data_IF_056339364603
#
_entry.id   IF_056339364603
#
_cell.length_a   1.000
_cell.length_b   1.000
_cell.length_c   1.000
_cell.angle_alpha   90.00
_cell.angle_beta   90.00
_cell.angle_gamma   90.00
#
_symmetry.space_group_name_H-M   'P 1'
#
loop_
_entity.id
_entity.type
_entity.pdbx_description
1 polymer ?
#
# COMPACT_ATOMS: atom_id res chain seq x y z
N UNK A 1 14.47 -13.62 -15.35
CA UNK A 1 13.95 -13.40 -14.82
C UNK A 1 13.47 -14.48 -13.63
N UNK A 2 14.54 -14.69 -12.75
CA UNK A 2 13.82 -16.01 -11.54
C UNK A 2 13.66 -14.75 -10.01
N UNK A 3 13.40 -13.54 -9.91
CA UNK A 3 13.20 -12.80 -8.97
C UNK A 3 12.28 -12.08 -8.64
N UNK A 4 10.80 -12.76 -8.91
CA UNK A 4 9.92 -12.92 -8.75
C UNK A 4 9.20 -11.18 -9.03
N UNK A 5 7.83 -10.98 -8.58
CA UNK A 5 7.42 -9.31 -8.77
C UNK A 5 8.36 -8.20 -7.87
N UNK A 6 8.89 -7.08 -8.81
CA UNK A 6 9.44 -6.27 -8.19
C UNK A 6 8.95 -5.51 -7.07
N UNK A 7 7.95 -5.41 -6.42
CA UNK A 7 7.42 -4.26 -5.31
C UNK A 7 7.40 -5.62 -3.84
N UNK A 8 7.51 -6.77 -4.57
CA UNK A 8 7.67 -7.51 -3.36
C UNK A 8 9.03 -7.74 -3.07
N UNK A 9 9.67 -8.08 -4.07
CA UNK A 9 11.32 -8.54 -4.24
C UNK A 9 12.40 -7.38 -3.20
N UNK A 10 11.86 -6.20 -3.93
CA UNK A 10 12.63 -4.82 -3.23
C UNK A 10 12.38 -4.63 -1.64
N UNK A 11 11.64 -4.97 -0.77
CA UNK A 11 11.03 -4.53 0.32
C UNK A 11 11.49 -6.27 0.87
N UNK A 12 11.13 -7.00 0.34
CA UNK A 12 11.83 -8.72 0.91
C UNK A 12 13.26 -8.90 1.28
N UNK A 13 13.95 -7.83 0.47
CA UNK A 13 15.76 -7.76 0.43
C UNK A 13 16.11 -6.11 1.10
N UNK A 14 15.21 -5.84 1.90
CA UNK A 14 15.95 -4.85 2.84
C UNK A 14 16.21 -3.23 1.82
N UNK A 15 15.53 -3.11 0.99
CA UNK A 15 15.91 -2.03 -0.16
C UNK A 15 14.75 -0.59 -0.26
N UNK A 16 13.93 -0.88 0.43
CA UNK A 16 12.83 0.32 1.04
C UNK A 16 13.05 0.38 2.36
N UNK A 17 13.44 1.47 2.81
CA UNK A 17 13.47 1.91 3.91
C UNK A 17 12.88 3.52 4.11
N UNK A 18 12.27 3.79 5.18
CA UNK A 18 12.19 5.36 5.81
C UNK A 18 12.61 6.17 4.69
N UNK A 19 11.98 7.32 4.68
CA UNK A 19 12.70 8.69 4.55
C UNK A 19 13.50 8.72 2.89
N UNK A 20 13.68 7.16 2.37
CA UNK A 20 13.89 6.97 0.92
C UNK A 20 13.31 7.30 0.08
N UNK A 21 13.68 8.38 -0.93
CA UNK A 21 13.00 8.33 -2.43
C UNK A 21 13.14 7.17 -3.41
N UNK A 22 12.06 6.73 -3.46
CA UNK A 22 12.36 5.47 -4.91
C UNK A 22 11.25 5.62 -6.11
N UNK A 23 12.25 5.71 -6.89
CA UNK A 23 11.64 5.63 -8.37
C UNK A 23 11.85 4.42 -9.32
N UNK A 24 10.94 3.98 -9.84
CA UNK A 24 11.68 2.82 -10.90
C UNK A 24 10.01 2.74 -11.83
N UNK A 25 10.68 2.42 -12.84
CA UNK A 25 9.62 2.58 -14.40
C UNK A 25 8.38 1.41 -14.40
N UNK A 26 8.00 1.22 -13.49
CA UNK A 26 6.49 0.98 -12.87
C UNK A 26 5.35 1.78 -12.32
N UNK A 27 4.48 1.58 -12.87
CA UNK A 27 2.98 2.37 -11.58
C UNK A 27 3.31 2.52 -10.38
N UNK A 28 3.13 0.77 -10.26
CA UNK A 28 2.70 0.34 -8.65
C UNK A 28 4.03 0.33 -8.03
N UNK A 29 5.15 1.31 -8.23
CA UNK A 29 6.26 1.79 -7.33
C UNK A 29 5.46 1.98 -5.82
N UNK A 30 4.46 2.92 -6.12
CA UNK A 30 4.04 2.93 -5.02
C UNK A 30 3.83 2.51 -3.79
N UNK A 31 3.73 0.82 -3.89
CA UNK A 31 3.66 0.25 -2.91
C UNK A 31 4.77 0.40 -1.62
N UNK A 32 5.91 0.95 -2.22
CA UNK A 32 6.84 1.11 -1.16
C UNK A 32 6.71 2.28 -0.42
N UNK A 33 5.57 3.06 -0.04
CA UNK A 33 5.42 3.92 0.21
C UNK A 33 4.75 3.10 1.79
N UNK A 34 4.29 2.10 1.96
CA UNK A 34 4.05 1.27 2.94
C UNK A 34 5.14 1.54 4.00
N UNK A 35 6.60 1.68 4.00
CA UNK A 35 7.97 1.52 4.56
C UNK A 35 8.08 3.32 4.94
N UNK A 36 7.24 4.16 4.87
CA UNK A 36 8.13 5.63 5.15
C UNK A 36 8.40 5.79 4.22
N UNK A 37 8.75 5.63 2.99
CA UNK A 37 9.62 6.45 1.47
C UNK A 37 8.58 6.85 0.60
N UNK A 38 8.42 8.18 -0.19
CA UNK A 38 7.98 8.62 -1.06
C UNK A 38 8.48 7.66 -2.61
N UNK A 39 7.48 6.92 -3.17
CA UNK A 39 7.83 6.23 -4.19
C UNK A 39 6.98 6.41 -4.74
N UNK A 40 7.67 6.88 -6.43
CA UNK A 40 6.77 7.54 -7.32
C UNK A 40 6.80 6.36 -8.66
N UNK A 41 5.96 5.80 -9.64
CA UNK A 41 6.37 5.63 -10.94
C UNK A 41 6.81 6.58 -11.89
N UNK A 42 7.51 6.35 -12.44
CA UNK A 42 8.19 7.02 -13.46
C UNK A 42 8.29 6.74 -15.15
N UNK A 43 8.69 7.42 -15.99
CA UNK A 43 8.81 7.10 -17.20
C UNK A 43 10.10 6.42 -17.41
N UNK A 44 10.54 5.91 -18.67
CA UNK A 44 11.97 5.33 -18.65
C UNK A 44 13.47 6.40 -19.02
N UNK A 45 12.19 7.80 -19.89
CA UNK A 45 13.40 9.31 -19.90
C UNK A 45 14.03 9.40 -18.22
N UNK A 46 13.01 9.62 -17.24
CA UNK A 46 13.25 9.95 -15.92
C UNK A 46 13.95 8.94 -15.24
N UNK A 47 13.88 7.33 -15.45
CA UNK A 47 14.50 6.68 -14.56
C UNK A 47 15.62 6.78 -15.10
N UNK A 48 16.05 6.92 -16.57
CA UNK A 48 17.34 7.07 -17.32
C UNK A 48 18.70 8.11 -16.43
N UNK A 49 17.79 9.25 -16.18
CA UNK A 49 18.14 10.30 -15.76
C UNK A 49 18.59 10.28 -14.42
N UNK A 50 17.22 9.41 -13.58
CA UNK A 50 17.62 8.97 -12.27
C UNK A 50 18.93 8.21 -11.96
N UNK A 51 19.17 7.16 -12.77
CA UNK A 51 20.12 6.18 -12.71
C UNK A 51 21.48 6.94 -13.28
N UNK A 52 21.67 8.05 -13.95
CA UNK A 52 22.85 8.59 -14.59
C UNK A 52 23.41 9.85 -13.75
N UNK A 53 22.43 10.43 -13.22
CA UNK A 53 22.60 12.02 -11.99
C UNK A 53 22.01 11.55 -10.95
N UNK A 54 21.49 10.43 -10.09
CA UNK A 54 20.58 10.39 -8.73
C UNK A 54 19.79 11.42 -8.63
N UNK A 55 19.50 11.77 -9.29
CA UNK A 55 18.25 13.15 -9.46
C UNK A 55 17.06 12.41 -10.51
N UNK A 56 15.55 13.06 -9.87
CA UNK A 56 14.52 13.04 -10.66
C UNK A 56 13.49 14.21 -10.46
N UNK A 57 12.65 15.00 -11.21
CA UNK A 57 12.32 15.75 -11.07
C UNK A 57 10.54 16.07 -10.72
N UNK A 58 9.85 16.46 -9.86
CA UNK A 58 8.65 16.02 -9.47
C UNK A 58 8.06 17.55 -9.19
N UNK A 59 6.42 16.99 -9.70
CA UNK A 59 5.85 18.58 -9.41
C UNK A 59 6.05 18.55 -7.86
N UNK A 60 5.59 19.43 -7.23
CA UNK A 60 5.78 19.38 -5.83
C UNK A 60 4.40 18.68 -5.35
N UNK A 61 4.11 17.56 -4.64
CA UNK A 61 2.83 16.87 -3.91
C UNK A 61 1.84 17.41 -3.28
N UNK A 62 0.79 17.80 -3.17
CA UNK A 62 -0.01 17.49 -2.21
C UNK A 62 -0.77 16.50 -1.56
N UNK A 63 -0.92 16.64 -0.42
CA UNK A 63 -1.25 15.68 0.33
C UNK A 63 -2.76 15.05 0.46
N UNK A 64 -3.49 14.38 0.32
CA UNK A 64 -4.60 13.67 0.93
C UNK A 64 -4.37 12.97 2.24
N UNK A 65 -5.00 13.05 3.42
CA UNK A 65 -5.01 11.95 4.66
C UNK A 65 -6.27 11.68 4.51
N UNK A 66 -6.21 10.04 4.60
CA UNK A 66 -6.97 9.12 4.60
C UNK A 66 -6.89 8.18 6.29
N UNK A 67 -7.63 9.05 7.30
CA UNK A 67 -7.79 8.58 8.88
C UNK A 67 -8.94 7.11 8.72
N UNK A 68 -8.53 6.49 8.94
CA UNK A 68 -8.68 5.08 8.75
C UNK A 68 -8.89 4.26 10.20
N UNK A 69 -10.41 4.64 10.61
CA UNK A 69 -10.88 3.82 11.66
C UNK A 69 -11.66 2.63 12.12
N UNK A 70 -12.08 2.74 13.36
CA UNK A 70 -13.44 1.74 13.62
C UNK A 70 -12.75 0.24 13.45
N UNK A 71 -13.42 -0.75 13.28
CA UNK A 71 -13.05 -2.16 13.68
C UNK A 71 -12.84 -2.79 12.53
N UNK A 72 -11.99 -3.84 12.41
CA UNK A 72 -11.78 -4.61 10.86
C UNK A 72 -13.07 -5.82 10.65
N UNK A 73 -14.14 -5.71 9.75
CA UNK A 73 -14.98 -6.84 10.26
C UNK A 73 -14.20 -8.03 9.63
N UNK A 74 -14.77 -9.33 10.57
CA UNK A 74 -14.43 -10.61 9.74
C UNK A 74 -14.87 -10.75 8.42
N UNK A 75 -13.63 -10.95 7.68
CA UNK A 75 -13.64 -11.70 6.01
C UNK A 75 -13.62 -10.06 5.27
N UNK A 76 -13.22 -9.55 6.29
CA UNK A 76 -12.59 -7.77 5.07
C UNK A 76 -11.19 -7.73 5.65
N UNK A 77 -10.59 -7.39 4.60
CA UNK A 77 -8.78 -7.52 4.81
C UNK A 77 -8.61 -6.05 3.91
N UNK A 78 -7.19 -5.76 4.30
CA UNK A 78 -6.70 -4.50 3.43
C UNK A 78 -7.31 -4.09 1.70
N UNK A 79 -7.25 -4.78 1.19
CA UNK A 79 -7.52 -5.17 0.24
C UNK A 79 -8.94 -4.41 -0.08
N UNK A 80 -10.17 -4.62 0.82
CA UNK A 80 -11.66 -4.07 0.61
C UNK A 80 -11.42 -2.79 1.10
N UNK A 81 -10.50 -2.52 1.93
CA UNK A 81 -10.10 -1.16 3.03
C UNK A 81 -9.63 -0.33 1.37
N UNK A 82 -8.95 -0.60 0.80
CA UNK A 82 -7.90 0.62 0.01
C UNK A 82 -9.41 0.54 -1.29
N UNK A 83 -10.03 -0.71 -1.83
CA UNK A 83 -11.43 -0.19 -2.92
C UNK A 83 -12.24 0.12 -2.23
N UNK A 84 -12.99 0.59 -0.78
CA UNK A 84 -13.38 1.90 -0.37
C UNK A 84 -12.83 3.20 -0.82
N UNK A 85 -12.24 3.27 -0.30
CA UNK A 85 -11.18 4.38 -0.04
C UNK A 85 -10.73 4.66 -1.99
N UNK A 86 -10.99 3.93 -2.65
CA UNK A 86 -10.73 4.19 -4.53
C UNK A 86 -12.26 4.27 -4.92
N UNK A 87 -13.15 3.58 -4.03
CA UNK A 87 -14.65 4.01 -4.86
C UNK A 87 -15.29 5.54 -3.99
N UNK A 88 -14.55 6.00 -3.37
CA UNK A 88 -15.07 7.69 -2.79
C UNK A 88 -14.34 8.50 -3.82
N UNK A 89 -13.08 8.24 -4.05
CA UNK A 89 -12.04 8.91 -4.79
C UNK A 89 -12.41 9.15 -6.31
N UNK A 90 -12.64 8.00 -6.85
CA UNK A 90 -12.88 7.85 -8.14
C UNK A 90 -11.21 7.48 -9.16
N UNK A 91 -11.21 7.40 -9.78
CA UNK A 91 -9.74 7.26 -10.74
C UNK A 91 -8.97 7.81 -10.90
N UNK A 92 -9.53 9.73 -10.64
CA UNK A 92 -9.11 11.05 -10.65
C UNK A 92 -8.91 11.72 -9.48
N UNK A 93 -9.37 10.84 -7.96
CA UNK A 93 -9.21 11.92 -6.88
C UNK A 93 -7.83 12.60 -6.33
N UNK A 94 -6.78 11.54 -6.82
CA UNK A 94 -5.62 11.65 -5.57
C UNK A 94 -4.48 12.56 -6.69
N UNK A 95 -5.23 12.57 -8.07
CA UNK A 95 -4.34 13.02 -9.34
C UNK A 95 -3.21 14.09 -8.64
N UNK A 96 -1.14 13.92 -8.80
CA UNK A 96 -0.76 14.85 -8.56
C UNK A 96 -0.70 15.04 -6.81
N UNK A 97 -1.27 13.67 -6.20
CA UNK A 97 -1.21 13.74 -4.93
C UNK A 97 -0.44 12.53 -4.33
N UNK A 98 -0.12 12.71 -2.64
CA UNK A 98 0.24 11.61 -2.23
C UNK A 98 -0.73 11.19 -1.13
N UNK A 99 -1.27 9.59 -1.19
CA UNK A 99 -2.23 9.40 0.08
C UNK A 99 -1.54 8.86 1.18
N UNK A 100 -1.55 9.30 2.39
CA UNK A 100 -1.46 9.28 3.49
C UNK A 100 -2.15 8.31 4.28
N UNK A 101 -1.99 6.91 4.22
CA UNK A 101 -2.41 6.24 5.08
C UNK A 101 -2.25 6.17 6.65
N UNK A 102 -3.70 6.61 7.60
CA UNK A 102 -3.18 6.64 8.93
C UNK A 102 -4.48 6.15 9.47
N UNK A 103 -4.52 6.83 10.94
CA UNK A 103 -5.78 6.45 11.96
C UNK A 103 -5.22 4.36 12.22
N UNK A 104 -6.04 4.28 13.64
CA UNK A 104 -5.57 3.01 14.34
C UNK A 104 -5.76 1.60 13.66
N UNK A 105 -6.36 1.94 12.17
CA UNK A 105 -6.46 0.56 11.17
C UNK A 105 -5.25 0.22 10.72
N UNK A 106 -4.64 1.15 9.90
CA UNK A 106 -3.09 1.22 9.59
C UNK A 106 -2.17 0.91 10.68
N UNK A 107 -2.47 1.49 11.79
CA UNK A 107 -1.19 0.81 12.97
C UNK A 107 -1.71 -0.50 13.46
N UNK A 108 -2.95 -0.79 13.02
CA UNK A 108 -2.82 -2.47 13.34
C UNK A 108 -2.16 -3.13 12.38
N UNK A 109 -1.94 -3.04 10.74
CA UNK A 109 -2.12 -3.67 9.71
C UNK A 109 -0.71 -4.43 10.14
N UNK A 110 -0.66 -5.12 9.04
CA UNK A 110 0.55 -6.22 8.94
C UNK A 110 1.50 -5.30 7.96
N UNK A 111 3.06 -5.50 7.37
CA UNK A 111 3.39 -4.75 6.61
C UNK A 111 3.09 -5.01 5.16
N UNK A 112 2.47 -6.62 5.35
CA UNK A 112 2.13 -7.00 3.62
C UNK A 112 0.59 -6.43 3.67
N UNK A 113 -0.28 -5.95 4.48
CA UNK A 113 -1.67 -5.32 5.18
C UNK A 113 -0.79 -3.94 4.13
N UNK A 114 0.12 -3.36 4.67
CA UNK A 114 -0.03 -1.56 4.55
C UNK A 114 0.66 -1.92 2.84
N UNK A 115 1.67 -2.45 2.27
CA UNK A 115 1.98 -2.37 1.58
C UNK A 115 0.48 -3.18 0.15
N UNK A 116 -0.54 -3.55 0.64
CA UNK A 116 -1.85 -3.36 -0.33
C UNK A 116 -2.18 -2.20 -0.31
N UNK A 117 -2.41 -1.63 0.71
CA UNK A 117 -2.98 -0.08 0.50
C UNK A 117 -2.22 0.63 -0.41
N UNK A 118 -0.73 0.85 -0.14
CA UNK A 118 0.13 1.52 -0.79
C UNK A 118 -0.07 1.12 -2.18
N UNK A 119 -0.15 0.19 -2.67
CA UNK A 119 0.32 -0.46 -4.26
C UNK A 119 -0.94 0.02 -4.97
N UNK A 120 -2.12 0.31 -4.48
CA UNK A 120 -3.71 0.56 -5.00
C UNK A 120 -3.52 2.17 -5.16
N UNK A 121 -3.02 2.84 -4.39
CA UNK A 121 -2.98 4.33 -4.35
C UNK A 121 -3.12 4.68 -5.71
N UNK A 122 -2.26 3.97 -7.21
CA UNK A 122 -1.98 4.80 -8.09
C UNK A 122 -3.59 4.82 -8.70
N UNK A 123 -4.53 3.52 -8.07
CA UNK A 123 -5.55 3.70 -8.87
C UNK A 123 -6.82 4.60 -8.60
N UNK A 124 -6.56 5.46 -7.58
CA UNK A 124 -6.88 6.73 -7.26
C UNK A 124 -6.32 7.69 -8.04
N UNK A 125 -4.99 7.41 -9.19
CA UNK A 125 -4.50 8.76 -9.54
C UNK A 125 -3.11 9.23 -8.39
N UNK A 126 -2.65 8.67 -7.37
CA UNK A 126 -1.96 8.98 -6.14
C UNK A 126 -0.62 8.75 -7.08
N UNK A 127 -0.11 10.32 -6.86
CA UNK A 127 1.50 9.70 -6.67
C UNK A 127 2.33 9.24 -6.18
N UNK A 128 1.77 8.76 -4.71
CA UNK A 128 2.40 7.46 -3.80
C UNK A 128 1.51 7.19 -2.95
N UNK A 129 1.55 6.34 -2.08
CA UNK A 129 0.35 6.01 -0.96
C UNK A 129 1.60 5.67 0.07
N UNK A 130 1.74 6.12 1.20
CA UNK A 130 2.45 6.58 2.38
C UNK A 130 1.72 6.11 3.71
N UNK A 131 2.76 5.08 4.51
CA UNK A 131 2.10 4.79 5.70
C UNK A 131 3.12 5.40 6.61
N UNK A 132 2.96 6.00 7.81
CA UNK A 132 3.81 6.29 8.66
C UNK A 132 4.76 4.68 9.02
N UNK A 133 6.03 5.06 9.17
CA UNK A 133 7.14 3.74 9.53
C UNK A 133 6.70 3.59 11.12
N UNK A 134 6.23 2.69 11.34
CA UNK A 134 6.14 2.20 13.38
C UNK A 134 6.94 0.83 13.33
N UNK A 135 7.08 0.47 14.35
CA UNK A 135 7.96 -0.56 15.25
C UNK A 135 7.26 -1.75 14.37
N UNK A 136 6.24 -2.00 13.86
CA UNK A 136 6.02 -3.14 12.16
C UNK A 136 7.07 -3.19 11.12
N UNK A 137 7.35 -1.92 11.16
CA UNK A 137 8.16 -1.29 9.70
C UNK A 137 9.67 -2.25 10.69
N UNK A 138 9.78 -1.31 11.44
CA UNK A 138 11.23 -1.76 12.06
C UNK A 138 11.33 -3.25 12.56
N UNK A 139 10.38 -4.09 12.77
CA UNK A 139 10.22 -5.69 13.05
C UNK A 139 10.64 -6.52 11.59
N UNK A 140 9.83 -5.87 10.49
CA UNK A 140 10.01 -6.33 9.01
C UNK A 140 11.54 -6.11 8.45
N UNK A 141 12.05 -4.85 8.87
CA UNK A 141 13.06 -4.25 8.56
C UNK A 141 14.67 -5.14 9.40
N UNK A 142 14.04 -5.46 10.59
CA UNK A 142 15.19 -5.87 11.32
C UNK A 142 16.46 -7.05 10.89
N UNK A 143 16.57 -7.38 10.07
CA UNK A 143 17.62 -8.64 9.46
C UNK A 143 18.73 -7.44 8.86
N UNK A 144 17.67 -6.91 8.44
CA UNK A 144 19.06 -6.19 7.34
C UNK A 144 19.37 -4.43 8.15
N UNK A 145 18.92 -3.94 9.07
CA UNK A 145 19.28 -2.39 9.48
C UNK A 145 19.46 -3.12 11.38
N UNK A 146 19.74 -4.72 11.64
CA UNK A 146 20.40 -4.67 13.05
C UNK A 146 21.94 -4.40 13.01
N UNK A 147 22.21 -4.09 12.49
CA UNK A 147 24.51 -3.95 12.53
C UNK A 147 24.13 -2.21 12.53
N UNK A 148 23.08 -1.56 12.25
CA UNK A 148 23.26 -0.09 11.76
C UNK A 148 22.54 0.74 13.19
N UNK A 149 21.68 0.18 13.84
CA UNK A 149 20.80 0.43 14.95
C UNK A 149 21.13 -0.69 16.37
N UNK A 150 21.48 0.22 17.46
CA UNK A 150 22.39 -0.62 19.07
C UNK A 150 20.65 -1.36 19.02
N UNK A 151 19.40 -1.34 19.17
CA UNK A 151 18.72 -2.14 19.05
C UNK A 151 17.33 -1.62 18.63
N UNK A 152 15.92 -2.17 18.42
CA UNK A 152 14.72 -1.78 17.67
C UNK A 152 14.13 -0.46 17.88
N UNK A 153 14.90 -0.01 18.87
CA UNK A 153 14.05 1.08 19.84
C UNK A 153 14.52 2.54 19.35
N UNK A 154 16.01 1.90 19.14
CA UNK A 154 17.17 3.08 18.55
C UNK A 154 16.42 3.14 16.76
N UNK A 155 16.35 2.16 16.62
CA UNK A 155 15.48 2.48 14.91
C UNK A 155 14.48 3.19 14.90
N UNK A 156 13.06 2.41 15.59
CA UNK A 156 11.97 3.00 15.75
C UNK A 156 12.20 4.84 16.19
N UNK A 157 13.05 5.46 16.72
CA UNK A 157 13.16 6.56 17.30
C UNK A 157 14.09 7.77 15.83
N UNK A 158 14.50 6.87 15.00
CA UNK A 158 14.98 7.86 13.96
C UNK A 158 13.99 7.48 13.16
N UNK A 159 13.51 6.26 13.03
CA UNK A 159 12.32 6.29 11.98
C UNK A 159 11.17 7.69 11.98
N UNK A 160 10.93 7.58 13.02
CA UNK A 160 9.73 8.79 13.37
C UNK A 160 10.10 10.36 13.55
N UNK A 161 11.49 10.34 13.10
CA UNK A 161 11.73 11.61 12.21
C UNK A 161 10.92 12.05 10.88
N UNK A 162 10.62 10.91 10.36
CA UNK A 162 9.46 10.64 8.93
C UNK A 162 8.28 10.65 9.22
N UNK A 163 7.38 11.29 10.57
CA UNK A 163 5.88 11.02 10.54
C UNK A 163 5.96 12.42 10.63
N UNK A 164 4.43 12.96 10.66
CA UNK A 164 4.07 14.00 9.85
C UNK A 164 3.56 14.68 11.28
N UNK A 165 4.27 15.77 11.01
CA UNK A 165 4.44 16.82 11.85
C UNK A 165 2.87 17.54 12.68
N UNK A 166 2.41 17.24 13.88
CA UNK A 166 0.88 17.93 14.17
C UNK A 166 0.30 18.81 13.87
N UNK A 167 0.72 19.94 13.15
CA UNK A 167 0.26 20.82 12.14
C UNK A 167 0.69 20.74 10.54
N UNK A 168 1.38 19.87 10.44
CA UNK A 168 1.19 19.67 9.06
C UNK A 168 -0.33 19.65 7.79
N UNK A 169 -0.34 20.44 7.40
CA UNK A 169 -1.54 21.19 6.32
C UNK A 169 -1.48 20.08 5.07
N UNK A 170 -2.64 19.45 5.11
CA UNK A 170 -3.54 18.77 4.38
C UNK A 170 -4.33 19.01 2.89
N UNK A 171 -4.63 19.09 2.20
CA UNK A 171 -5.22 19.66 1.01
C UNK A 171 -6.70 19.06 0.94
N UNK A 172 -6.82 17.79 1.61
CA UNK A 172 -7.76 17.36 2.25
C UNK A 172 -7.64 16.36 3.48
N UNK A 173 -8.91 16.13 4.30
CA UNK A 173 -8.64 15.13 5.67
C UNK A 173 -10.05 14.34 5.19
N UNK A 174 -10.07 12.60 5.27
CA UNK A 174 -10.77 11.93 4.37
C UNK A 174 -10.67 10.74 5.75
N UNK A 175 -11.71 10.75 6.73
CA UNK A 175 -12.24 10.41 7.52
C UNK A 175 -13.14 8.88 7.08
N UNK A 176 -12.34 7.67 7.68
CA UNK A 176 -12.69 6.43 7.01
C UNK A 176 -12.84 5.21 7.93
N UNK A 177 -14.34 5.46 8.76
CA UNK A 177 -14.63 3.84 9.61
C UNK A 177 -15.45 3.09 8.20
N UNK A 178 -14.47 2.03 9.07
CA UNK A 178 -14.37 0.73 7.97
C UNK A 178 -15.86 -0.52 8.95
N UNK A 179 -15.64 -0.09 9.95
CA UNK A 179 -16.73 -0.67 11.10
C UNK A 179 -18.17 -1.60 10.28
N UNK A 180 -18.48 -1.24 9.10
CA UNK A 180 -19.63 -1.32 8.26
C UNK A 180 -19.12 -2.05 7.37
N UNK A 181 -17.86 -2.22 6.70
CA UNK A 181 -17.53 -2.46 5.74
C UNK A 181 -18.15 -3.83 5.34
N UNK A 182 -17.82 -4.39 4.16
CA UNK A 182 -18.34 -5.61 3.45
C UNK A 182 -17.35 -6.31 2.99
N UNK A 183 -17.22 -7.51 2.10
CA UNK A 183 -16.01 -7.75 1.54
C UNK A 183 -16.79 -6.99 -0.25
N UNK A 184 -15.49 -6.49 -0.50
CA UNK A 184 -15.86 -5.31 -1.90
C UNK A 184 -14.92 -6.21 -2.91
N UNK A 185 -16.02 -6.20 -4.22
CA UNK A 185 -14.97 -6.23 -5.58
C UNK A 185 -15.00 -5.23 -6.44
N UNK A 186 -14.14 -5.06 -7.27
CA UNK A 186 -14.79 -4.37 -8.84
C UNK A 186 -15.26 -5.13 -9.96
N UNK A 187 -15.78 -4.28 -10.73
CA UNK A 187 -16.73 -4.65 -11.96
C UNK A 187 -16.62 -4.08 -12.96
N UNK A 188 -16.84 -4.62 -13.73
CA UNK A 188 -16.87 -3.74 -15.48
C UNK A 188 -15.46 -3.44 -15.87
N UNK A 189 -14.73 -2.08 -16.30
CA UNK A 189 -13.80 -2.33 -16.94
C UNK A 189 -12.67 -1.40 -16.03
N UNK A 190 -13.50 -0.58 -14.97
CA UNK A 190 -12.84 0.32 -14.19
C UNK A 190 -12.13 0.29 -12.85
N UNK A 191 -11.13 0.57 -11.76
CA UNK A 191 -11.02 -0.07 -10.68
C UNK A 191 -11.96 1.04 -9.32
N UNK A 192 -12.35 2.22 -10.00
CA UNK A 192 -13.66 2.71 -8.85
C UNK A 192 -14.47 2.12 -9.18
N UNK A 193 -14.91 1.36 -9.71
CA UNK A 193 -16.74 0.71 -10.09
C UNK A 193 -16.55 -0.51 -9.12
N UNK A 194 -17.05 -0.22 -7.75
CA UNK A 194 -16.92 -1.23 -6.42
C UNK A 194 -18.13 -1.18 -6.15
N UNK A 195 -18.23 -2.39 -5.33
CA UNK A 195 -19.94 -3.00 -4.88
C UNK A 195 -19.50 -4.10 -3.88
N UNK A 196 -20.12 -4.03 -2.88
CA UNK A 196 -19.73 -5.61 -2.30
C UNK A 196 -20.31 -6.62 -2.59
N UNK A 197 -19.41 -7.83 -2.43
CA UNK A 197 -19.68 -9.10 -3.41
C UNK A 197 -20.74 -9.70 -3.35
N UNK A 198 -22.11 -9.51 -2.60
CA UNK A 198 -23.38 -10.11 -2.20
C UNK A 198 -24.11 -9.31 -3.44
N UNK A 199 -23.72 -8.54 -3.96
CA UNK A 199 -24.21 -7.72 -5.17
C UNK A 199 -23.96 -8.01 -6.31
N UNK A 200 -22.75 -9.34 -6.96
CA UNK A 200 -22.67 -9.84 -7.33
C UNK A 200 -23.91 -10.72 -8.34
N UNK A 201 -24.28 -11.56 -7.41
CA UNK A 201 -25.51 -12.49 -7.86
C UNK A 201 -25.14 -13.53 -7.76
N UNK A 202 -25.63 -14.61 -8.70
CA UNK A 202 -25.08 -15.88 -9.26
C UNK A 202 -24.49 -15.31 -10.58
N UNK A 203 -22.83 -15.43 -10.83
CA UNK A 203 -22.34 -15.69 -11.81
C UNK A 203 -21.56 -16.64 -12.10
N UNK A 204 -21.38 -17.15 -12.93
CA UNK A 204 -20.20 -18.36 -13.46
C UNK A 204 -19.18 -17.62 -13.60
N UNK A 205 -18.16 -18.17 -12.39
CA UNK A 205 -16.96 -18.06 -12.32
C UNK A 205 -15.78 -19.09 -13.07
N UNK A 206 -15.36 -18.96 -14.23
CA UNK A 206 -14.78 -19.77 -15.05
C UNK A 206 -12.88 -19.97 -14.17
N UNK A 207 -12.57 -19.27 -13.33
CA UNK A 207 -11.36 -19.02 -13.28
C UNK A 207 -11.04 -18.11 -11.75
N UNK A 208 -10.19 -18.55 -11.19
CA UNK A 208 -9.67 -17.45 -9.67
C UNK A 208 -8.53 -17.28 -9.96
N UNK A 209 -7.46 -16.64 -9.89
CA UNK A 209 -6.38 -15.82 -10.09
C UNK A 209 -5.72 -15.48 -8.14
N UNK A 210 -4.94 -16.17 -7.39
CA UNK A 210 -4.56 -15.43 -6.09
C UNK A 210 -3.38 -15.64 -6.41
N UNK A 211 -2.24 -13.95 -5.98
CA UNK A 211 -1.28 -13.96 -6.08
C UNK A 211 -1.20 -12.71 -7.15
N UNK A 212 -0.74 -11.54 -6.79
CA UNK A 212 -0.16 -10.47 -7.66
C UNK A 212 0.77 -9.52 -6.58
N UNK A 213 1.02 -8.25 -7.35
CA UNK A 213 2.11 -7.71 -6.40
C UNK A 213 1.50 -6.99 -5.53
N UNK A 214 0.07 -7.07 -5.34
CA UNK A 214 -0.53 -6.18 -4.40
C UNK A 214 -1.46 -7.15 -3.30
N UNK A 215 -1.33 -8.14 -3.80
CA UNK A 215 -1.60 -9.62 -2.73
C UNK A 215 -1.45 -11.22 -3.21
N UNK A 216 -0.47 -11.45 -2.84
CA UNK A 216 -0.12 -12.82 -3.49
C UNK A 216 1.45 -12.96 -2.64
N UNK A 217 1.76 -12.43 -1.15
CA UNK A 217 2.84 -12.64 0.03
C UNK A 217 1.92 -14.05 0.94
N UNK A 218 2.56 -14.19 1.81
CA UNK A 218 2.52 -15.42 2.70
C UNK A 218 1.11 -15.10 3.32
N UNK A 219 0.67 -14.30 3.60
CA UNK A 219 -0.76 -13.93 4.29
C UNK A 219 -1.85 -14.32 3.32
N UNK A 220 -1.38 -13.58 2.43
CA UNK A 220 -2.59 -13.86 1.42
C UNK A 220 -2.31 -15.65 1.17
N UNK A 221 -1.77 -15.63 0.91
CA UNK A 221 -2.02 -17.34 0.43
C UNK A 221 -2.39 -18.29 2.02
N UNK A 222 -2.03 -17.91 2.86
CA UNK A 222 -2.52 -18.43 4.24
C UNK A 222 -4.02 -18.55 4.55
N UNK A 223 -4.62 -17.34 4.04
CA UNK A 223 -5.84 -16.83 3.99
C UNK A 223 -6.63 -17.71 2.90
N UNK A 224 -5.93 -17.53 2.17
CA UNK A 224 -6.67 -18.52 0.55
C UNK A 224 -6.73 -20.21 0.94
N UNK A 225 -5.30 -20.80 1.57
CA UNK A 225 -5.58 -22.23 1.90
C UNK A 225 -6.77 -22.66 2.94
N UNK A 226 -6.75 -21.33 4.06
CA UNK A 226 -7.51 -21.79 4.88
C UNK A 226 -9.31 -21.92 4.32
N UNK A 227 -9.83 -20.83 3.53
CA UNK A 227 -10.92 -21.38 2.77
C UNK A 227 -11.10 -22.11 2.03
N UNK A 228 -9.83 -22.25 1.17
CA UNK A 228 -10.12 -23.60 0.46
C UNK A 228 -9.76 -25.37 1.58
N UNK A 229 -9.76 -25.27 2.46
CA UNK A 229 -9.72 -26.48 3.17
C UNK A 229 -10.20 -27.46 3.08
N UNK A 230 -10.02 -28.59 2.49
CA UNK A 230 -10.94 -29.77 2.51
C UNK A 230 -11.83 -29.88 1.41
N UNK A 231 -11.37 -28.72 0.00
CA UNK A 231 -12.14 -28.58 -1.00
C UNK A 231 -11.25 -29.31 -2.04
N UNK A 232 -12.13 -29.77 -3.14
CA UNK A 232 -11.18 -30.66 -4.64
C UNK A 232 -11.45 -29.20 -4.83
N UNK A 233 -10.15 -28.99 -5.35
CA UNK A 233 -9.99 -27.67 -6.95
C UNK A 233 -9.53 -28.64 -7.75
#
# INVERSE_FOLDING_TARGET
GRNGICHALFPEKGFVRPGFTVIMGDSHTCTHGAFGAFAAGVGTTDLEVGILKGVCAFHYPSTIKIDISGRMPEGVFAKDVILSVIGRLGVNGATNKVLEFAGPIVDAMTMESRMTLCNMAVEAGGTSGICLPDMTTVEYLWEFIKNEYADRKAALDDFSRFFSDSDARYDQVIEHDVSHLEPLVTFGYKPDHIKPVKEMGTIKVDQVYIGSCTNGRIEDLRVAAHELKGQKI
#
